data_IF_422261050313
#
_entry.id   IF_422261050313
#
_cell.length_a   1.000
_cell.length_b   1.000
_cell.length_c   1.000
_cell.angle_alpha   90.00
_cell.angle_beta   90.00
_cell.angle_gamma   90.00
#
_symmetry.space_group_name_H-M   'P 1'
#
loop_
_entity.id
_entity.type
_entity.pdbx_description
1 polymer ?
#
# COMPACT_ATOMS: atom_id res chain seq x y z
N UNK A 1 13.17 -5.13 2.47
CA UNK A 1 12.65 -5.26 3.97
C UNK A 1 11.11 -5.34 4.23
N UNK A 2 10.28 -5.56 5.00
CA UNK A 2 9.06 -5.92 4.88
C UNK A 2 8.72 -5.37 6.39
N UNK A 3 7.18 -5.33 7.16
CA UNK A 3 7.22 -5.03 8.24
C UNK A 3 6.39 -6.68 9.27
N UNK A 4 7.10 -6.90 10.05
CA UNK A 4 7.27 -8.30 10.32
C UNK A 4 5.62 -8.52 10.90
N UNK A 5 4.92 -7.64 10.77
CA UNK A 5 3.90 -7.90 12.11
C UNK A 5 2.55 -7.90 10.88
N UNK A 6 3.04 -7.58 9.29
CA UNK A 6 2.06 -8.02 8.10
C UNK A 6 1.81 -9.51 7.78
N UNK A 7 2.53 -10.30 8.65
CA UNK A 7 3.06 -11.95 8.76
C UNK A 7 1.91 -12.17 9.56
N UNK A 8 1.85 -11.87 10.81
CA UNK A 8 1.07 -12.16 11.93
C UNK A 8 -0.82 -11.67 11.81
N UNK A 9 -0.50 -10.60 10.88
CA UNK A 9 -2.04 -9.94 10.21
C UNK A 9 -2.90 -10.79 9.25
N UNK A 10 -1.85 -11.54 8.26
CA UNK A 10 -1.98 -12.60 7.29
C UNK A 10 -2.55 -13.48 7.62
N UNK A 11 -1.60 -14.12 9.02
CA UNK A 11 -1.79 -15.46 9.59
C UNK A 11 -3.11 -15.28 10.61
N UNK A 12 -3.18 -14.62 11.46
CA UNK A 12 -4.50 -14.33 12.19
C UNK A 12 -5.87 -14.74 10.77
N UNK A 13 -5.82 -14.05 9.53
CA UNK A 13 -6.71 -14.09 8.80
C UNK A 13 -7.06 -15.63 7.66
N UNK A 14 -6.25 -16.87 8.14
CA UNK A 14 -5.80 -17.53 7.47
C UNK A 14 -4.97 -17.93 6.71
N UNK A 15 -4.20 -16.50 6.36
CA UNK A 15 -3.84 -16.73 5.00
C UNK A 15 -1.69 -17.26 5.48
N UNK A 16 -0.85 -17.89 4.83
CA UNK A 16 0.35 -17.53 4.65
C UNK A 16 1.13 -16.43 3.86
N UNK A 17 2.20 -16.14 4.55
CA UNK A 17 2.95 -15.30 3.43
C UNK A 17 4.29 -15.59 3.27
N UNK A 18 4.47 -15.31 2.33
CA UNK A 18 5.66 -15.59 1.40
C UNK A 18 6.73 -14.34 1.16
N UNK A 19 7.73 -13.79 1.74
CA UNK A 19 8.78 -13.12 1.72
C UNK A 19 9.47 -13.23 0.02
N UNK A 20 9.48 -12.46 -0.52
CA UNK A 20 10.00 -12.38 -1.72
C UNK A 20 10.90 -11.32 -1.68
N UNK A 21 12.74 -11.42 -1.41
CA UNK A 21 13.81 -10.21 -1.46
C UNK A 21 13.79 -9.24 -2.33
N UNK A 22 13.97 -8.20 -2.19
CA UNK A 22 14.14 -7.45 -3.16
C UNK A 22 16.05 -7.62 -3.47
N UNK A 23 15.99 -6.86 -4.41
CA UNK A 23 17.82 -7.25 -5.28
C UNK A 23 18.70 -6.64 -3.92
N UNK A 24 19.68 -7.34 -3.94
CA UNK A 24 20.63 -7.31 -2.37
C UNK A 24 21.06 -5.48 -2.41
N UNK A 25 21.65 -5.44 -3.71
CA UNK A 25 22.46 -3.94 -3.50
C UNK A 25 21.80 -2.44 -4.02
N UNK A 26 20.70 -2.75 -4.27
CA UNK A 26 19.47 -2.00 -4.60
C UNK A 26 18.41 -1.28 -4.00
N UNK A 27 17.96 -2.45 -3.52
CA UNK A 27 16.51 -2.61 -3.26
C UNK A 27 15.57 -2.60 -4.15
N UNK A 28 15.52 -2.68 -5.26
CA UNK A 28 15.12 -2.25 -6.43
C UNK A 28 13.90 -4.13 -6.61
N UNK A 29 12.85 -3.72 -7.11
CA UNK A 29 12.08 -4.78 -6.99
C UNK A 29 12.67 -5.95 -7.79
N UNK A 30 12.94 -7.63 -7.08
CA UNK A 30 13.43 -8.94 -8.06
C UNK A 30 11.78 -9.33 -8.66
N UNK A 31 11.60 -8.48 -10.09
CA UNK A 31 10.24 -8.90 -10.75
C UNK A 31 10.45 -10.47 -11.19
N UNK A 32 11.46 -11.45 -11.20
CA UNK A 32 11.77 -12.38 -11.42
C UNK A 32 11.34 -13.82 -10.21
N UNK A 33 11.60 -13.60 -9.44
CA UNK A 33 11.71 -13.91 -7.98
C UNK A 33 10.39 -13.30 -7.63
N UNK A 34 9.74 -12.30 -7.93
CA UNK A 34 8.17 -11.96 -7.67
C UNK A 34 7.11 -12.83 -8.23
N UNK A 35 7.63 -12.90 -9.58
CA UNK A 35 6.92 -13.72 -10.51
C UNK A 35 6.63 -15.35 -10.42
N UNK A 36 8.16 -16.01 -10.36
CA UNK A 36 7.69 -17.06 -9.81
C UNK A 36 7.26 -17.70 -8.48
N UNK A 37 7.09 -16.60 -7.21
CA UNK A 37 6.63 -16.57 -5.83
C UNK A 37 5.18 -16.54 -6.15
N UNK A 38 4.62 -15.47 -7.33
CA UNK A 38 3.45 -15.44 -7.76
C UNK A 38 2.29 -17.02 -7.61
N UNK A 39 1.60 -17.46 -6.61
CA UNK A 39 1.20 -18.67 -7.57
C UNK A 39 -0.48 -18.57 -7.91
N UNK A 40 -1.45 -19.59 -8.49
CA UNK A 40 -2.78 -19.76 -8.13
C UNK A 40 -3.55 -19.44 -7.09
N UNK A 41 -2.72 -19.70 -5.71
CA UNK A 41 -2.94 -19.02 -4.48
C UNK A 41 -2.93 -17.75 -3.76
N UNK A 42 -2.47 -17.18 -4.44
CA UNK A 42 -1.83 -15.48 -4.09
C UNK A 42 -2.95 -15.02 -4.27
N UNK A 43 -3.54 -14.04 -3.26
CA UNK A 43 -4.51 -13.76 -3.31
C UNK A 43 -4.50 -11.90 -3.40
N UNK A 44 -3.40 -11.57 -2.74
CA UNK A 44 -2.52 -10.45 -2.41
C UNK A 44 -1.33 -10.23 -2.67
N UNK A 45 0.00 -8.71 -2.69
CA UNK A 45 1.10 -8.13 -2.30
C UNK A 45 0.28 -7.05 -1.30
N UNK A 46 1.75 -7.09 -0.33
CA UNK A 46 1.89 -6.00 0.00
C UNK A 46 3.32 -5.23 -0.28
N UNK A 47 2.79 -3.50 -0.58
CA UNK A 47 4.35 -3.02 -1.21
C UNK A 47 3.87 -1.72 -0.34
N UNK A 48 5.43 -1.62 0.30
CA UNK A 48 5.74 -0.68 1.19
C UNK A 48 6.60 0.38 0.32
N UNK A 49 6.37 1.43 -0.10
CA UNK A 49 6.86 2.52 -1.51
C UNK A 49 6.74 4.16 -1.01
N UNK A 50 7.30 5.17 -1.00
CA UNK A 50 9.11 4.96 0.00
C UNK A 50 8.59 3.68 0.78
N UNK A 51 9.70 3.71 1.22
CA UNK A 51 10.06 2.10 1.90
C UNK A 51 10.77 2.87 2.91
N UNK A 52 10.42 1.90 4.53
CA UNK A 52 11.36 2.24 5.46
C UNK A 52 12.16 0.72 5.65
N UNK A 53 13.39 0.50 6.19
CA UNK A 53 14.09 1.32 6.34
C UNK A 53 14.92 1.94 4.76
N UNK A 54 14.75 1.44 3.66
CA UNK A 54 15.57 1.52 2.35
C UNK A 54 15.84 2.63 1.66
N UNK A 55 14.73 3.71 1.81
CA UNK A 55 14.47 4.70 1.32
C UNK A 55 14.16 4.87 -0.59
N UNK A 56 14.01 3.74 -0.63
CA UNK A 56 13.69 3.73 -1.92
C UNK A 56 12.12 3.94 -2.32
N UNK A 57 12.25 4.44 -3.63
CA UNK A 57 10.95 4.14 -4.24
C UNK A 57 11.19 3.53 -5.45
N UNK A 58 9.76 2.67 -5.03
CA UNK A 58 9.64 1.53 -6.34
C UNK A 58 9.27 2.83 -8.07
N UNK A 59 9.83 3.13 -8.56
CA UNK A 59 9.53 3.81 -9.90
C UNK A 59 8.40 2.99 -10.54
N UNK A 60 8.33 4.21 -11.55
CA UNK A 60 6.82 4.20 -12.48
C UNK A 60 7.13 2.67 -13.86
N UNK A 61 7.96 2.70 -14.38
CA UNK A 61 8.79 1.47 -15.13
C UNK A 61 8.34 0.00 -13.94
N UNK A 62 9.18 0.24 -12.79
CA UNK A 62 8.83 -1.17 -12.22
C UNK A 62 7.34 -1.92 -11.70
N UNK A 63 6.75 -0.43 -11.71
CA UNK A 63 5.25 -0.59 -10.76
C UNK A 63 4.56 -1.20 -12.33
N UNK A 64 4.67 -0.79 -13.59
CA UNK A 64 3.82 -0.99 -14.72
C UNK A 64 4.69 -2.62 -14.84
N UNK A 65 5.57 -2.71 -15.36
CA UNK A 65 6.06 -4.22 -15.26
C UNK A 65 5.82 -4.89 -14.21
N UNK A 66 5.64 -5.13 -13.01
CA UNK A 66 4.81 -5.62 -11.88
C UNK A 66 3.57 -5.98 -12.32
N UNK A 67 2.69 -4.87 -12.95
CA UNK A 67 1.33 -4.27 -13.18
C UNK A 67 1.12 -5.24 -14.38
N UNK A 68 1.68 -5.48 -15.37
CA UNK A 68 1.63 -6.38 -16.13
C UNK A 68 1.72 -7.61 -16.18
N UNK A 69 2.62 -7.89 -15.46
CA UNK A 69 3.19 -9.30 -14.76
C UNK A 69 1.48 -10.07 -13.81
N UNK A 70 1.01 -9.52 -13.44
CA UNK A 70 -0.23 -9.45 -12.15
C UNK A 70 -1.49 -9.67 -12.93
N UNK A 71 -1.53 -8.74 -14.26
CA UNK A 71 -2.87 -8.97 -15.08
C UNK A 71 -2.26 -10.31 -15.81
N UNK A 72 -1.72 -10.86 -16.05
CA UNK A 72 -1.06 -11.92 -16.72
C UNK A 72 -1.68 -12.87 -16.07
N UNK A 73 -0.79 -13.25 -14.66
CA UNK A 73 -1.43 -14.14 -13.52
C UNK A 73 -2.55 -14.03 -13.55
N UNK A 74 -3.07 -13.09 -13.01
CA UNK A 74 -4.94 -13.11 -13.26
C UNK A 74 -5.34 -13.95 -13.96
N UNK A 75 -4.68 -13.48 -15.50
CA UNK A 75 -5.93 -13.98 -16.87
C UNK A 75 -5.88 -15.63 -16.52
N UNK A 76 -4.52 -15.50 -16.08
CA UNK A 76 -4.55 -17.20 -15.92
C UNK A 76 -4.68 -17.99 -15.05
N UNK A 77 -5.02 -17.71 -13.95
CA UNK A 77 -5.31 -18.29 -12.96
C UNK A 77 -7.16 -18.06 -12.25
N UNK A 78 -7.80 -17.12 -12.93
CA UNK A 78 -9.03 -16.89 -13.32
C UNK A 78 -9.52 -16.34 -12.14
N UNK A 79 -8.91 -15.18 -11.55
CA UNK A 79 -9.00 -14.34 -10.39
C UNK A 79 -8.36 -13.49 -10.06
N UNK A 80 -8.57 -12.47 -8.91
CA UNK A 80 -8.02 -10.93 -8.72
C UNK A 80 -6.89 -11.37 -8.30
N UNK A 81 -5.70 -10.40 -8.31
CA UNK A 81 -4.71 -11.00 -7.60
C UNK A 81 -4.48 -9.20 -7.18
N UNK A 82 -4.73 -8.59 -5.42
CA UNK A 82 -4.63 -7.40 -5.13
C UNK A 82 -3.64 -7.14 -5.16
N UNK A 83 -2.87 -5.36 -4.80
CA UNK A 83 -1.91 -5.31 -4.24
C UNK A 83 -2.55 -4.40 -2.98
N UNK A 84 -2.03 -4.06 -1.26
CA UNK A 84 -1.56 -3.03 -0.47
C UNK A 84 -1.02 -2.74 -0.89
N UNK A 85 -0.84 -0.92 -1.11
CA UNK A 85 -0.35 -0.26 -1.28
C UNK A 85 0.01 0.44 -0.19
N UNK A 86 1.09 0.58 0.80
CA UNK A 86 1.58 1.03 2.15
C UNK A 86 2.41 2.55 1.94
N UNK A 87 2.06 3.60 1.93
CA UNK A 87 2.77 4.66 1.18
C UNK A 87 2.14 5.76 2.66
N UNK A 88 2.94 5.58 3.42
CA UNK A 88 3.34 6.91 4.85
C UNK A 88 3.73 7.43 4.41
N UNK A 89 4.82 7.37 3.73
CA UNK A 89 6.30 8.01 3.48
C UNK A 89 6.28 9.15 2.20
N UNK A 90 4.77 8.79 1.28
CA UNK A 90 4.52 9.19 0.12
C UNK A 90 4.62 10.90 -0.07
N UNK A 91 5.07 11.86 0.80
CA UNK A 91 5.62 13.30 0.70
C UNK A 91 7.08 13.19 1.08
N UNK A 92 7.37 12.35 1.77
CA UNK A 92 9.14 12.14 2.64
C UNK A 92 9.54 11.68 2.24
N UNK A 93 10.34 12.37 0.29
CA UNK A 93 11.20 12.30 -0.42
C UNK A 93 11.81 13.17 -1.09
N UNK A 94 13.16 12.85 -1.35
CA UNK A 94 14.21 14.14 -1.39
C UNK A 94 14.66 14.03 -2.90
N UNK A 95 15.48 15.02 -3.48
CA UNK A 95 15.85 15.18 -4.71
C UNK A 95 15.06 15.19 -6.14
N UNK A 96 13.62 15.66 -5.77
CA UNK A 96 12.43 15.59 -6.75
C UNK A 96 11.82 14.16 -7.05
N UNK A 97 12.76 13.26 -6.68
CA UNK A 97 12.15 11.91 -6.65
C UNK A 97 10.60 11.73 -6.83
N UNK A 98 10.29 10.96 -8.71
CA UNK A 98 8.57 10.99 -8.46
C UNK A 98 8.11 9.68 -7.79
N UNK A 99 7.22 9.57 -6.83
CA UNK A 99 6.41 8.48 -6.41
C UNK A 99 5.27 8.43 -6.95
N UNK A 100 5.40 7.29 -7.98
CA UNK A 100 4.06 6.81 -8.84
C UNK A 100 2.96 6.48 -7.81
N UNK A 101 1.89 6.94 -8.66
CA UNK A 101 0.30 6.73 -8.03
C UNK A 101 0.15 5.34 -8.43
N UNK A 102 0.08 4.18 -7.79
CA UNK A 102 0.10 2.88 -7.68
C UNK A 102 -1.43 2.10 -8.67
N UNK A 103 -2.56 2.78 -7.90
CA UNK A 103 -3.61 2.95 -8.52
C UNK A 103 -4.07 3.05 -9.53
N UNK A 104 -3.38 3.93 -10.21
CA UNK A 104 -3.24 4.35 -11.39
C UNK A 104 -2.84 3.48 -12.37
N UNK A 105 -2.06 2.76 -12.24
CA UNK A 105 -1.34 1.75 -12.98
C UNK A 105 -1.81 0.27 -13.14
N UNK A 106 -2.49 0.00 -11.93
CA UNK A 106 -3.16 -0.95 -11.28
C UNK A 106 -4.18 -1.23 -10.25
N UNK A 107 -5.60 -1.42 -10.95
CA UNK A 107 -6.98 -0.84 -10.52
C UNK A 107 -7.22 -1.81 -9.67
N UNK A 108 -6.60 -2.70 -9.06
CA UNK A 108 -6.97 -3.79 -7.60
C UNK A 108 -5.36 -3.55 -6.70
N UNK A 109 -5.63 -2.12 -6.74
CA UNK A 109 -4.65 -2.08 -5.69
C UNK A 109 -5.49 -0.67 -4.48
N UNK A 110 -5.18 -1.37 -3.35
CA UNK A 110 -5.89 -0.77 -1.67
C UNK A 110 -4.90 0.15 -1.34
N UNK A 111 -5.05 1.30 -1.40
CA UNK A 111 -4.11 2.55 -1.35
C UNK A 111 -4.28 2.74 0.23
N UNK A 112 -3.06 2.09 1.21
CA UNK A 112 -3.01 2.44 2.65
C UNK A 112 -2.08 3.59 2.54
N UNK A 113 -3.10 5.05 3.76
CA UNK A 113 -1.96 6.03 3.76
C UNK A 113 -2.46 6.68 5.32
N UNK A 114 -1.11 7.58 6.06
CA UNK A 114 -1.73 7.05 6.94
C UNK A 114 -0.77 8.61 7.33
N UNK A 115 -1.35 10.08 8.12
CA UNK A 115 -0.92 11.30 8.24
C UNK A 115 -0.09 11.37 9.57
N UNK A 116 0.38 9.43 10.03
CA UNK A 116 1.52 9.53 11.28
C UNK A 116 2.64 9.93 10.93
N UNK A 117 3.11 10.43 10.03
CA UNK A 117 4.77 10.90 9.22
C UNK A 117 4.50 12.23 8.36
N UNK A 118 3.20 12.57 7.79
CA UNK A 118 3.53 13.59 6.96
C UNK A 118 2.96 14.50 8.11
N UNK A 119 2.24 14.95 8.50
CA UNK A 119 1.67 15.51 9.52
C UNK A 119 2.06 15.57 10.81
N UNK A 120 3.46 14.52 11.27
CA UNK A 120 3.72 14.41 12.92
C UNK A 120 2.72 13.73 14.21
N UNK A 121 1.67 13.09 13.44
CA UNK A 121 0.55 12.57 14.14
C UNK A 121 0.27 11.20 14.32
N UNK A 122 1.47 10.36 14.79
CA UNK A 122 1.50 9.02 14.55
C UNK A 122 0.57 8.61 16.49
N UNK A 123 0.19 9.36 17.44
CA UNK A 123 -0.37 9.17 18.40
C UNK A 123 -2.29 9.48 18.25
N UNK A 124 -2.26 10.19 17.14
CA UNK A 124 -3.66 10.39 16.64
C UNK A 124 -4.43 9.26 15.88
N UNK A 125 -4.04 7.99 15.39
CA UNK A 125 -4.35 7.20 14.70
C UNK A 125 -5.14 7.42 13.22
N UNK A 126 -4.80 8.56 12.92
CA UNK A 126 -5.18 8.94 11.38
C UNK A 126 -4.86 8.92 10.26
N UNK A 127 -5.14 8.01 8.88
CA UNK A 127 -5.17 7.77 8.03
C UNK A 127 -6.56 6.98 7.19
N UNK A 128 -6.14 6.74 5.93
CA UNK A 128 -7.46 6.19 4.97
C UNK A 128 -7.27 5.25 4.08
N UNK A 129 -8.38 4.18 3.83
CA UNK A 129 -7.99 3.28 2.66
C UNK A 129 -8.59 3.79 1.68
N UNK A 130 -7.95 3.60 0.13
CA UNK A 130 -8.75 4.18 -1.16
C UNK A 130 -8.67 3.00 -1.73
N UNK A 131 -9.71 2.70 -2.44
CA UNK A 131 -10.34 1.51 -3.61
C UNK A 131 -10.42 2.28 -4.83
N UNK A 132 -9.80 1.85 -5.69
CA UNK A 132 -10.12 2.11 -7.53
C UNK A 132 -11.39 2.13 -7.54
N UNK A 133 -12.38 2.74 -8.05
CA UNK A 133 -13.48 2.32 -8.49
C UNK A 133 -13.66 1.04 -10.01
N UNK A 134 -12.69 1.00 -10.34
CA UNK A 134 -12.32 -0.41 -11.58
C UNK A 134 -11.69 -1.24 -10.61
N UNK A 135 -11.69 -1.30 -9.86
CA UNK A 135 -11.37 -2.48 -8.99
C UNK A 135 -12.30 -3.95 -9.33
N UNK A 136 -11.68 -5.00 -9.49
CA UNK A 136 -12.43 -6.24 -9.38
C UNK A 136 -13.27 -6.81 -7.93
N UNK A 137 -14.32 -7.03 -8.15
CA UNK A 137 -15.01 -7.61 -6.59
C UNK A 137 -14.84 -6.08 -6.07
N UNK A 138 -14.98 -4.83 -6.35
CA UNK A 138 -15.32 -3.66 -5.86
C UNK A 138 -16.23 -3.53 -4.31
N UNK A 139 -17.04 -4.04 -4.47
CA UNK A 139 -18.25 -4.12 -3.42
C UNK A 139 -17.82 -4.98 -2.54
N UNK A 140 -17.68 -5.98 -3.12
CA UNK A 140 -17.39 -7.14 -1.36
C UNK A 140 -15.71 -6.85 -1.27
N UNK A 141 -14.92 -6.14 -1.95
CA UNK A 141 -13.62 -5.86 -1.23
C UNK A 141 -14.40 -4.14 -0.37
N UNK A 142 -15.21 -4.33 -0.84
CA UNK A 142 -15.32 -2.53 0.11
C UNK A 142 -16.16 -2.71 1.51
N UNK A 143 -16.98 -3.92 1.50
CA UNK A 143 -17.70 -4.73 2.36
C UNK A 143 -16.59 -5.57 3.63
N UNK A 144 -15.86 -5.66 2.96
CA UNK A 144 -15.35 -6.30 3.47
C UNK A 144 -13.31 -5.59 4.30
N UNK A 145 -13.37 -4.61 3.51
CA UNK A 145 -12.47 -3.53 4.24
C UNK A 145 -12.94 -2.62 5.70
N UNK A 146 -14.74 -2.68 5.51
CA UNK A 146 -15.13 -2.02 6.27
C UNK A 146 -15.56 -2.56 7.07
N UNK A 147 -15.88 -4.26 7.14
CA UNK A 147 -16.40 -5.61 8.10
C UNK A 147 -14.92 -5.77 9.32
N UNK A 148 -14.08 -5.58 8.84
CA UNK A 148 -12.70 -5.31 9.28
C UNK A 148 -12.31 -4.76 10.32
N UNK A 149 -12.39 -3.50 9.63
CA UNK A 149 -11.72 -2.31 10.39
C UNK A 149 -13.17 -2.51 11.72
N UNK A 150 -14.36 -2.64 11.75
CA UNK A 150 -15.32 -2.83 12.44
C UNK A 150 -15.19 -3.98 14.06
N UNK A 151 -14.63 -5.20 12.82
CA UNK A 151 -14.10 -6.51 14.12
C UNK A 151 -12.59 -6.03 14.52
N UNK A 152 -11.78 -5.00 13.99
CA UNK A 152 -10.88 -4.52 14.56
C UNK A 152 -10.99 -3.91 16.06
N UNK A 153 -11.95 -3.01 15.89
CA UNK A 153 -12.13 -2.18 16.85
C UNK A 153 -11.71 -0.80 16.14
N UNK A 154 -11.29 -0.56 14.71
CA UNK A 154 -10.79 0.36 14.14
C UNK A 154 -12.56 1.14 13.69
N UNK A 155 -13.21 1.93 14.23
CA UNK A 155 -14.81 1.82 14.12
C UNK A 155 -14.51 3.37 13.23
N UNK A 156 -14.14 4.18 14.47
CA UNK A 156 -13.95 5.85 14.24
C UNK A 156 -12.62 6.64 14.43
N UNK A 157 -12.08 7.14 13.86
CA UNK A 157 -11.40 8.55 13.77
C UNK A 157 -11.57 9.58 14.77
N UNK A 158 -10.79 10.15 15.63
CA UNK A 158 -11.26 11.22 16.69
C UNK A 158 -11.98 12.33 15.48
N UNK A 159 -13.20 12.53 16.06
CA UNK A 159 -13.42 13.92 15.20
C UNK A 159 -12.90 15.29 14.93
N UNK A 160 -12.35 15.82 16.14
CA UNK A 160 -11.60 16.70 16.40
C UNK A 160 -10.19 16.62 15.17
N UNK A 161 -9.57 15.62 15.27
CA UNK A 161 -7.86 15.23 14.66
C UNK A 161 -8.30 15.24 12.74
N UNK A 162 -10.13 14.41 12.72
CA UNK A 162 -10.34 14.59 11.54
C UNK A 162 -10.76 15.81 10.87
N UNK A 163 -11.55 16.66 11.20
CA UNK A 163 -11.72 18.38 11.18
C UNK A 163 -10.48 19.16 11.13
N UNK A 164 -9.49 18.89 12.03
CA UNK A 164 -7.79 19.22 11.45
C UNK A 164 -7.19 18.97 10.52
N UNK A 165 -6.95 17.72 10.22
CA UNK A 165 -6.64 16.71 9.10
C UNK A 165 -7.46 17.32 7.35
N UNK A 166 -8.54 17.89 7.17
CA UNK A 166 -9.04 18.48 6.56
C UNK A 166 -9.11 19.89 6.47
N UNK A 167 -8.81 20.42 7.27
CA UNK A 167 -8.23 21.91 7.17
C UNK A 167 -6.76 21.92 6.95
N UNK A 168 -5.73 21.06 6.96
CA UNK A 168 -4.69 21.30 6.18
C UNK A 168 -4.44 20.50 5.01
N UNK A 169 -5.43 19.75 4.67
CA UNK A 169 -5.41 19.53 3.31
C UNK A 169 -5.93 20.68 2.09
N UNK A 170 -6.40 21.73 2.78
CA UNK A 170 -6.62 22.90 1.93
C UNK A 170 -5.54 23.55 1.95
N UNK A 171 -4.45 24.08 3.09
CA UNK A 171 -3.20 24.61 2.87
C UNK A 171 -2.31 24.07 2.27
N UNK A 172 -1.18 24.70 1.79
CA UNK A 172 0.01 24.20 1.23
C UNK A 172 0.64 23.99 2.10
N UNK A 173 0.65 23.00 2.95
CA UNK A 173 1.56 22.38 4.16
C UNK A 173 3.15 22.35 3.52
N UNK A 174 4.11 23.54 4.22
CA UNK A 174 5.08 23.23 3.55
C UNK A 174 6.55 22.10 4.47
N UNK A 175 6.24 20.69 3.93
CA UNK A 175 6.64 19.07 4.15
C UNK A 175 8.18 19.30 3.95
N UNK A 176 8.69 20.27 3.04
CA UNK A 176 10.00 19.95 2.34
C UNK A 176 10.61 21.01 3.75
N UNK A 177 9.75 22.09 4.64
CA UNK A 177 10.41 22.31 5.09
C UNK A 177 10.26 21.99 6.60
N UNK A 178 9.66 20.81 6.41
CA UNK A 178 9.75 20.21 7.78
C UNK A 178 10.85 18.81 8.03
N UNK A 179 10.49 18.62 7.09
CA UNK A 179 11.41 17.55 7.02
C UNK A 179 13.00 17.08 6.73
#
# INVERSE_FOLDING_TARGET
PYFPEDAGYAEAAGGSVRVVPCKADTFALDLEALSAAVTEKTALLILNSPNNPSGVVISRPELAALSAMLREKQARYGHPIYIIADEPYRELVYGGVEVPFLPALYPNAIYCYSYSKTLSLPGERVGFLALHPAMDDYDAVHAAVLGAGRALGCICVSSLFRLAVAECLGQTADIAAYA
#
